data_IF_302873753857
#
_entry.id   IF_302873753857
#
_cell.length_a   1.000
_cell.length_b   1.000
_cell.length_c   1.000
_cell.angle_alpha   90.00
_cell.angle_beta   90.00
_cell.angle_gamma   90.00
#
_symmetry.space_group_name_H-M   'P 1'
#
loop_
_entity.id
_entity.type
_entity.pdbx_description
1 polymer ?
#
# COMPACT_ATOMS: atom_id res chain seq x y z
N UNK A 1 -5.33 -19.72 -9.63
CA UNK A 1 -5.67 -18.49 -10.23
C UNK A 1 -4.53 -17.40 -11.06
N UNK A 2 -5.25 -16.82 -11.81
CA UNK A 2 -4.01 -16.34 -12.98
C UNK A 2 -3.68 -14.73 -11.84
N UNK A 3 -2.11 -14.16 -12.35
CA UNK A 3 -1.79 -13.30 -11.58
C UNK A 3 -2.92 -12.20 -11.94
N UNK A 4 -3.27 -12.16 -13.04
CA UNK A 4 -3.91 -10.98 -13.84
C UNK A 4 -5.24 -11.37 -13.76
N UNK A 5 -5.93 -12.69 -13.09
CA UNK A 5 -7.33 -12.38 -12.33
C UNK A 5 -7.65 -11.77 -10.82
N UNK A 6 -6.19 -12.35 -10.41
CA UNK A 6 -6.37 -11.70 -8.49
C UNK A 6 -6.38 -9.83 -9.38
N UNK A 7 -5.41 -9.73 -10.05
CA UNK A 7 -5.31 -8.03 -10.19
C UNK A 7 -6.43 -7.51 -10.26
N UNK A 8 -7.41 -7.91 -11.45
CA UNK A 8 -8.55 -7.71 -11.93
C UNK A 8 -9.95 -7.50 -10.49
N UNK A 9 -9.64 -8.88 -9.88
CA UNK A 9 -10.29 -8.61 -8.93
C UNK A 9 -10.17 -7.62 -7.61
N UNK A 10 -8.51 -7.12 -7.36
CA UNK A 10 -8.33 -6.32 -6.60
C UNK A 10 -9.22 -4.65 -6.93
N UNK A 11 -8.80 -4.76 -8.56
CA UNK A 11 -9.17 -3.40 -9.07
C UNK A 11 -10.96 -3.27 -9.04
N UNK A 12 -11.29 -4.47 -9.10
CA UNK A 12 -12.86 -4.31 -8.69
C UNK A 12 -13.46 -3.99 -7.60
N UNK A 13 -12.66 -4.53 -6.53
CA UNK A 13 -13.13 -4.22 -5.22
C UNK A 13 -12.83 -2.68 -5.14
N UNK A 14 -11.57 -2.38 -5.00
CA UNK A 14 -11.30 -0.70 -5.08
C UNK A 14 -12.34 0.17 -5.65
N UNK A 15 -12.97 -0.25 -7.25
CA UNK A 15 -14.16 0.57 -7.42
C UNK A 15 -14.91 0.25 -6.60
N UNK A 16 -15.50 -0.64 -5.93
CA UNK A 16 -16.62 -0.75 -5.16
C UNK A 16 -16.33 0.09 -3.74
N UNK A 17 -15.29 0.51 -3.09
CA UNK A 17 -14.73 1.40 -2.10
C UNK A 17 -14.45 2.70 -2.60
N UNK A 18 -15.33 3.57 -3.48
CA UNK A 18 -15.44 4.36 -4.38
C UNK A 18 -14.11 4.73 -4.29
N UNK A 19 -12.71 4.17 -4.31
CA UNK A 19 -11.50 4.88 -4.08
C UNK A 19 -11.28 5.41 -5.45
N UNK A 20 -11.92 5.60 -6.92
CA UNK A 20 -11.90 6.38 -7.69
C UNK A 20 -12.12 6.91 -8.28
N UNK A 21 -13.09 7.88 -7.85
CA UNK A 21 -13.98 8.62 -8.21
C UNK A 21 -13.25 9.65 -8.87
N UNK A 22 -12.06 10.52 -8.20
CA UNK A 22 -11.61 11.40 -9.89
C UNK A 22 -10.89 10.53 -10.72
N UNK A 23 -11.11 9.49 -11.02
CA UNK A 23 -10.80 9.05 -12.39
C UNK A 23 -11.44 8.55 -13.20
N UNK A 24 -10.98 8.94 -14.86
CA UNK A 24 -11.66 8.11 -15.78
C UNK A 24 -12.09 6.85 -15.48
N UNK A 25 -12.99 6.23 -15.82
CA UNK A 25 -13.44 5.13 -15.59
C UNK A 25 -12.76 4.02 -16.89
N UNK A 26 -12.00 4.74 -17.83
CA UNK A 26 -11.15 4.26 -19.18
C UNK A 26 -9.53 3.72 -18.75
N UNK A 27 -9.24 4.92 -17.76
CA UNK A 27 -8.19 4.92 -17.38
C UNK A 27 -7.39 3.50 -16.15
N UNK A 28 -8.87 2.82 -15.73
CA UNK A 28 -8.56 2.48 -14.42
C UNK A 28 -7.88 0.98 -15.24
N UNK A 29 -7.96 0.57 -16.61
CA UNK A 29 -7.28 -0.61 -16.50
C UNK A 29 -6.17 -0.23 -16.63
N UNK A 30 -5.28 0.60 -16.54
CA UNK A 30 -3.77 0.41 -16.82
C UNK A 30 -3.04 1.36 -15.96
N UNK A 31 -3.93 1.05 -14.41
CA UNK A 31 -3.35 1.16 -13.35
C UNK A 31 -1.54 1.02 -12.95
N UNK A 32 -1.01 1.67 -12.38
CA UNK A 32 0.30 1.31 -11.97
C UNK A 32 0.33 0.33 -10.86
N UNK A 33 1.33 -0.42 -10.95
CA UNK A 33 1.53 -1.14 -9.66
C UNK A 33 1.50 -0.84 -8.53
N UNK A 34 2.14 0.15 -8.85
CA UNK A 34 2.32 1.30 -7.15
C UNK A 34 1.21 1.68 -6.54
N UNK A 35 0.54 2.19 -7.53
CA UNK A 35 -0.94 2.39 -7.31
C UNK A 35 -2.14 1.40 -6.80
N UNK A 36 -1.98 0.31 -7.22
CA UNK A 36 -2.77 -0.68 -7.09
C UNK A 36 -2.34 -1.19 -5.59
N UNK A 37 -1.00 -1.11 -5.14
CA UNK A 37 -0.65 -1.45 -4.24
C UNK A 37 -0.86 -0.53 -2.89
N UNK A 38 -0.80 0.83 -3.46
CA UNK A 38 -1.27 1.97 -2.46
C UNK A 38 -2.71 1.57 -1.95
N UNK A 39 -3.39 1.72 -2.88
CA UNK A 39 -4.69 1.77 -2.69
C UNK A 39 -5.24 0.46 -2.14
N UNK A 40 -4.95 -0.42 -2.44
CA UNK A 40 -5.20 -1.93 -1.46
C UNK A 40 -4.79 -1.91 -0.36
N UNK A 41 -3.44 -1.32 -0.01
CA UNK A 41 -2.89 -1.05 1.69
C UNK A 41 -4.02 -0.23 2.45
N UNK A 42 -4.21 0.98 1.64
CA UNK A 42 -5.63 1.90 2.38
C UNK A 42 -6.44 1.50 2.73
N UNK A 43 -7.19 0.62 2.11
CA UNK A 43 -8.70 0.77 1.63
C UNK A 43 -9.28 -0.33 1.52
N UNK A 44 -8.69 -1.64 1.30
CA UNK A 44 -8.89 -2.93 1.67
C UNK A 44 -8.72 -4.21 2.98
N UNK A 45 -9.11 -4.86 2.89
CA UNK A 45 -9.08 -5.87 4.16
C UNK A 45 -7.44 -6.77 3.89
N UNK A 46 -7.85 -7.72 4.94
CA UNK A 46 -6.31 -8.42 4.92
C UNK A 46 -6.36 -9.70 4.15
N UNK A 47 -7.90 -9.96 3.65
CA UNK A 47 -7.97 -10.85 2.54
C UNK A 47 -7.23 -10.66 1.07
N UNK A 48 -7.31 -9.56 0.90
CA UNK A 48 -6.76 -8.60 -0.36
C UNK A 48 -5.79 -8.04 -0.32
N UNK A 49 -5.39 -7.81 0.83
CA UNK A 49 -3.90 -7.51 1.36
C UNK A 49 -2.96 -8.83 1.30
N UNK A 50 -3.69 -9.82 1.83
CA UNK A 50 -2.72 -11.06 1.49
C UNK A 50 -2.56 -11.39 0.17
N UNK A 51 -3.68 -11.33 -0.69
CA UNK A 51 -3.66 -11.31 -2.08
C UNK A 51 -2.51 -10.24 -2.95
N UNK A 52 -2.21 -9.19 -2.86
CA UNK A 52 -1.24 -8.56 -3.21
C UNK A 52 0.46 -9.49 -2.92
N UNK A 53 0.13 -10.10 -1.77
CA UNK A 53 1.77 -10.88 -1.36
C UNK A 53 1.77 -12.12 -2.43
N UNK A 54 0.58 -12.58 -2.61
CA UNK A 54 0.83 -13.76 -4.19
C UNK A 54 1.18 -13.57 -5.18
N UNK A 55 0.85 -11.74 -5.64
CA UNK A 55 1.28 -11.66 -7.39
C UNK A 55 2.18 -10.95 -7.12
N UNK A 56 2.31 -9.91 -5.98
CA UNK A 56 3.76 -9.69 -6.03
C UNK A 56 4.79 -9.62 -5.25
N UNK A 57 6.36 -9.29 -5.33
CA UNK A 57 7.43 -9.73 -4.06
C UNK A 57 7.18 -8.55 -3.06
N UNK A 58 7.32 -9.36 -2.06
CA UNK A 58 7.11 -8.94 -0.40
C UNK A 58 8.34 -7.15 -0.50
N UNK A 59 9.32 -7.61 -1.28
CA UNK A 59 10.35 -5.90 -1.42
C UNK A 59 9.48 -4.57 -1.91
N UNK A 60 8.40 -5.00 -3.17
CA UNK A 60 7.64 -4.04 -3.72
C UNK A 60 6.97 -3.68 -2.80
N UNK A 61 5.84 -4.61 -2.27
CA UNK A 61 4.59 -4.14 -1.59
C UNK A 61 5.36 -3.42 -0.27
N UNK A 62 6.58 -3.57 0.02
CA UNK A 62 7.02 -3.23 1.45
C UNK A 62 7.25 -1.53 0.88
N UNK A 63 8.50 -1.68 -0.58
CA UNK A 63 8.59 -0.53 -0.98
C UNK A 63 7.74 0.79 -1.21
N UNK A 64 6.42 -0.17 -1.63
CA UNK A 64 5.29 0.65 -1.50
C UNK A 64 4.74 1.86 -0.72
N UNK A 65 4.67 0.72 0.64
CA UNK A 65 4.70 1.42 1.81
C UNK A 65 5.32 2.35 2.34
N UNK A 66 6.75 2.09 2.18
CA UNK A 66 7.79 3.25 2.55
C UNK A 66 7.81 4.32 1.78
N UNK A 67 7.13 4.28 0.48
CA UNK A 67 7.19 5.56 -0.22
C UNK A 67 6.16 6.33 -0.27
N UNK A 68 5.56 5.76 -0.04
CA UNK A 68 3.62 6.33 0.04
C UNK A 68 2.74 6.32 1.25
N UNK A 69 2.83 5.59 1.92
CA UNK A 69 1.75 5.15 3.36
C UNK A 69 2.99 5.83 4.74
N UNK A 70 4.37 5.61 4.64
CA UNK A 70 5.05 6.02 5.46
C UNK A 70 5.14 7.28 5.96
N UNK A 71 5.24 8.67 4.76
CA UNK A 71 4.98 9.78 4.41
C UNK A 71 4.16 10.65 5.53
N UNK A 72 2.99 9.98 4.78
CA UNK A 72 1.43 10.65 5.94
C UNK A 72 1.37 9.92 7.33
N UNK A 73 2.54 9.70 7.67
CA UNK A 73 2.65 8.98 9.56
C UNK A 73 1.43 9.48 10.46
N UNK A 74 1.16 10.91 10.25
CA UNK A 74 0.19 11.32 11.62
C UNK A 74 -1.00 11.01 11.00
N UNK A 75 -1.54 10.78 9.68
CA UNK A 75 -2.87 10.75 9.93
C UNK A 75 -3.06 9.08 9.41
N UNK A 76 -1.96 8.65 9.25
CA UNK A 76 -2.27 7.05 8.52
C UNK A 76 -1.04 6.23 10.27
N UNK A 77 -1.16 6.66 11.29
CA UNK A 77 -0.38 6.10 12.32
C UNK A 77 -0.57 4.97 12.59
N UNK A 78 -1.97 4.32 13.01
CA UNK A 78 -2.32 3.28 13.49
C UNK A 78 -2.45 2.27 12.24
N UNK A 79 -2.44 2.19 11.02
CA UNK A 79 -2.76 1.89 10.49
C UNK A 79 -1.22 1.37 9.76
N UNK A 80 -0.37 2.66 9.86
CA UNK A 80 1.24 2.27 9.82
C UNK A 80 1.67 1.12 10.81
N UNK A 81 1.49 1.62 12.32
CA UNK A 81 1.59 1.08 13.38
C UNK A 81 1.55 -0.81 12.99
N UNK A 82 0.02 -0.75 12.53
CA UNK A 82 0.09 -2.68 12.04
C UNK A 82 0.67 -3.30 11.23
N UNK A 83 0.91 -2.48 10.06
CA UNK A 83 2.10 -2.49 8.70
C UNK A 83 2.86 -3.06 9.24
N UNK A 84 3.30 -2.33 10.08
CA UNK A 84 4.99 -2.85 10.68
C UNK A 84 5.08 -4.00 11.38
N UNK A 85 4.21 -4.20 12.66
CA UNK A 85 4.08 -5.18 12.91
C UNK A 85 3.92 -6.39 12.37
N UNK A 86 2.23 -6.42 11.73
CA UNK A 86 1.63 -7.71 11.64
C UNK A 86 2.41 -7.87 9.85
N UNK A 87 2.87 -7.54 8.89
CA UNK A 87 3.14 -7.66 7.67
C UNK A 87 4.73 -7.74 7.82
N UNK A 88 5.57 -6.58 8.00
CA UNK A 88 6.69 -6.08 7.88
C UNK A 88 7.47 -6.49 9.01
N UNK A 89 7.07 -7.40 10.66
CA UNK A 89 8.11 -8.16 11.54
C UNK A 89 8.76 -7.04 12.42
N UNK A 90 8.27 -5.87 11.80
CA UNK A 90 8.88 -4.36 13.06
C UNK A 90 9.41 -4.91 14.25
N UNK A 91 10.69 -5.40 14.81
CA UNK A 91 10.68 -5.48 16.50
C UNK A 91 10.17 -4.75 17.37
N UNK A 92 9.91 -3.08 16.92
CA UNK A 92 9.77 -1.69 17.19
C UNK A 92 9.02 -0.69 16.09
N UNK A 93 7.38 -1.01 16.25
CA UNK A 93 7.20 -0.30 15.07
C UNK A 93 7.45 0.64 14.95
N UNK A 94 6.97 1.42 16.02
CA UNK A 94 6.73 2.92 16.54
C UNK A 94 8.02 3.89 16.16
N UNK A 95 8.96 3.01 16.68
CA UNK A 95 10.88 3.32 16.47
C UNK A 95 10.88 3.82 14.87
N UNK A 96 11.03 2.54 14.53
CA UNK A 96 10.96 1.73 12.73
C UNK A 96 9.95 3.12 11.82
N UNK A 97 8.85 3.49 11.83
CA UNK A 97 7.97 4.47 11.44
C UNK A 97 8.53 5.57 11.27
N UNK A 98 8.67 6.22 12.36
CA UNK A 98 9.49 7.41 12.88
C UNK A 98 10.89 7.37 11.90
N UNK A 99 11.67 6.86 12.44
CA UNK A 99 13.28 6.31 11.49
C UNK A 99 12.56 6.94 10.30
N UNK A 100 11.89 5.78 9.72
CA UNK A 100 11.74 5.94 8.02
C UNK A 100 10.93 7.12 7.29
N UNK A 101 10.46 7.72 8.07
CA UNK A 101 9.71 9.04 7.71
C UNK A 101 10.55 10.19 7.76
N UNK A 102 11.37 10.18 9.21
CA UNK A 102 12.28 10.94 8.48
C UNK A 102 13.28 10.46 7.54
N UNK A 103 13.81 9.88 7.38
CA UNK A 103 14.63 9.28 6.32
C UNK A 103 14.46 9.99 4.79
N UNK A 104 12.77 9.95 5.14
CA UNK A 104 12.08 10.40 3.49
C UNK A 104 12.01 11.44 3.53
N UNK A 105 12.11 12.37 4.90
CA UNK A 105 11.83 13.85 4.58
C UNK A 105 13.32 15.13 4.82
N UNK A 106 14.41 13.71 5.21
CA UNK A 106 15.99 14.54 5.06
C UNK A 106 15.92 14.31 3.18
N UNK A 107 15.51 12.87 2.35
CA UNK A 107 15.66 12.95 1.21
C UNK A 107 15.12 13.67 0.27
N UNK A 108 13.67 14.22 0.79
CA UNK A 108 13.24 15.54 0.05
C UNK A 108 13.84 16.86 0.15
N UNK A 109 14.96 17.34 1.29
CA UNK A 109 15.41 18.41 1.69
C UNK A 109 16.82 18.03 0.80
N UNK A 110 17.34 17.08 0.69
CA UNK A 110 19.20 17.26 0.40
C UNK A 110 18.98 17.41 -1.43
#
# INVERSE_FOLDING_TARGET
MSSDAIKQELLAKLKQEHCFWSYNEDSIKDIPDDMLIEKTLLHLDLDEINQLFLIYPFKKIKQVWLDYLIPQEEYLYTLNRFFAWYYFKAKKPDAYIKSMATRHLNKMLA
#
